data_IF_066297589875
#
_entry.id   IF_066297589875
#
_cell.length_a   1.000
_cell.length_b   1.000
_cell.length_c   1.000
_cell.angle_alpha   90.00
_cell.angle_beta   90.00
_cell.angle_gamma   90.00
#
_symmetry.space_group_name_H-M   'P 1'
#
loop_
_entity.id
_entity.type
_entity.pdbx_description
1 polymer ?
#
# COMPACT_ATOMS: atom_id res chain seq x y z
N UNK A 1 26.27 11.98 -1.67
CA UNK A 1 27.64 11.71 -0.49
C UNK A 1 27.59 10.14 0.02
N UNK A 2 26.86 8.78 -0.29
CA UNK A 2 26.73 7.72 -0.51
C UNK A 2 27.41 7.77 -1.66
N UNK A 3 27.71 7.62 -3.32
CA UNK A 3 29.16 7.65 -3.46
C UNK A 3 29.98 8.34 -3.44
N UNK A 4 29.95 9.38 -2.62
CA UNK A 4 31.63 9.64 -2.10
C UNK A 4 32.26 8.64 -0.86
N UNK A 5 31.03 7.89 -0.28
CA UNK A 5 31.46 6.98 0.70
C UNK A 5 31.83 5.70 0.15
N UNK A 6 32.02 5.06 -1.41
CA UNK A 6 31.85 4.21 -2.49
C UNK A 6 30.95 3.54 -1.91
N UNK A 7 29.45 3.90 -1.51
CA UNK A 7 28.74 2.61 -1.48
C UNK A 7 27.93 2.63 -2.73
N UNK A 8 27.59 1.75 -3.46
CA UNK A 8 27.22 1.58 -4.45
C UNK A 8 25.27 1.69 -4.21
N UNK A 9 24.71 2.28 -5.33
CA UNK A 9 22.85 2.36 -5.57
C UNK A 9 22.28 1.03 -5.14
N UNK A 10 23.34 0.24 -5.61
CA UNK A 10 22.18 -1.55 -5.50
C UNK A 10 22.62 -1.52 -3.58
N UNK A 11 23.34 -1.27 -2.97
CA UNK A 11 23.08 -1.56 -1.82
C UNK A 11 22.20 -1.09 -0.68
N UNK A 12 21.24 0.02 -1.47
CA UNK A 12 21.15 1.51 -0.98
C UNK A 12 19.21 1.13 -0.80
N UNK A 13 18.63 0.89 0.54
CA UNK A 13 17.11 0.87 0.51
C UNK A 13 16.89 2.03 1.03
N UNK A 14 15.78 2.74 0.39
CA UNK A 14 14.77 3.83 0.77
C UNK A 14 13.61 3.24 1.73
N UNK A 15 13.27 3.58 2.67
CA UNK A 15 12.50 3.76 3.86
C UNK A 15 11.96 5.11 4.05
N UNK A 16 10.65 5.58 3.72
CA UNK A 16 9.89 6.22 3.65
C UNK A 16 8.97 6.72 5.09
N UNK A 17 9.04 5.76 5.87
CA UNK A 17 8.39 5.64 7.05
C UNK A 17 6.98 5.53 6.34
N UNK A 18 6.23 4.71 6.48
CA UNK A 18 4.70 3.93 6.60
C UNK A 18 3.92 4.66 8.22
N UNK A 19 3.36 5.87 7.82
CA UNK A 19 2.06 6.50 8.79
C UNK A 19 1.00 6.24 8.75
N UNK A 20 0.30 6.41 10.22
CA UNK A 20 -1.24 5.71 10.77
C UNK A 20 -1.79 6.20 9.60
N UNK A 21 -3.04 5.35 8.43
CA UNK A 21 -4.26 6.00 7.71
C UNK A 21 -5.16 6.58 9.10
N UNK A 22 -5.02 6.04 10.39
CA UNK A 22 -5.92 6.85 11.29
C UNK A 22 -5.73 8.29 12.02
N UNK A 23 -4.16 8.76 11.43
CA UNK A 23 -3.75 10.02 12.10
C UNK A 23 -3.49 10.67 11.02
N UNK A 24 -2.73 10.22 9.91
CA UNK A 24 -2.05 10.82 9.26
C UNK A 24 -2.46 10.12 7.86
N UNK A 25 -3.17 10.88 7.36
CA UNK A 25 -4.10 9.81 5.98
C UNK A 25 -3.66 10.22 4.85
N UNK A 26 -2.87 11.71 4.85
CA UNK A 26 -2.32 12.24 3.83
C UNK A 26 -0.29 12.23 3.19
N UNK A 27 -0.39 11.45 4.75
CA UNK A 27 0.91 11.34 3.92
C UNK A 27 0.79 9.87 3.62
N UNK A 28 -0.30 8.29 4.14
CA UNK A 28 -0.31 7.23 3.52
C UNK A 28 0.19 7.49 1.46
N UNK A 29 -0.45 8.61 0.73
CA UNK A 29 -0.41 8.89 -0.40
C UNK A 29 1.25 9.62 -0.98
N UNK A 30 1.39 10.36 0.25
CA UNK A 30 3.32 10.58 0.38
C UNK A 30 4.15 9.38 0.57
N UNK A 31 4.09 8.30 0.97
CA UNK A 31 4.81 7.23 0.83
C UNK A 31 4.62 6.43 -0.82
N UNK A 32 3.55 6.25 -1.15
CA UNK A 32 3.00 6.36 -2.44
C UNK A 32 4.02 6.69 -3.54
N UNK A 33 3.87 8.10 -4.01
CA UNK A 33 4.44 9.25 -4.38
C UNK A 33 6.13 8.75 -3.83
N UNK A 34 6.38 8.62 -2.83
CA UNK A 34 7.75 8.28 -2.87
C UNK A 34 8.72 7.31 -3.13
N UNK A 35 7.78 6.30 -3.58
CA UNK A 35 7.98 5.14 -3.72
C UNK A 35 8.36 5.66 -5.63
N UNK A 36 7.48 5.83 -6.11
CA UNK A 36 7.38 6.48 -7.44
C UNK A 36 8.76 7.24 -7.99
N UNK A 37 9.08 8.23 -7.17
CA UNK A 37 9.99 9.12 -7.00
C UNK A 37 11.67 8.11 -6.63
N UNK A 38 11.78 7.11 -6.00
CA UNK A 38 12.47 6.45 -6.17
C UNK A 38 13.19 5.58 -7.33
N UNK A 39 12.34 4.76 -7.77
CA UNK A 39 12.52 4.25 -9.12
C UNK A 39 12.77 5.35 -10.04
N UNK A 40 12.58 6.69 -10.05
CA UNK A 40 12.90 7.52 -11.34
C UNK A 40 14.13 7.74 -11.01
N UNK A 41 14.31 8.07 -9.52
CA UNK A 41 15.83 9.55 -9.47
C UNK A 41 16.64 8.01 -8.85
N UNK A 42 17.09 7.34 -8.53
CA UNK A 42 17.53 5.90 -8.26
C UNK A 42 17.40 4.82 -8.41
N UNK A 43 17.47 4.15 -9.52
CA UNK A 43 16.98 3.11 -9.95
C UNK A 43 17.37 1.92 -9.69
N UNK A 44 18.66 1.92 -9.64
CA UNK A 44 19.49 1.19 -9.11
C UNK A 44 19.09 0.49 -7.63
N UNK A 45 18.72 1.64 -7.23
CA UNK A 45 18.26 1.21 -5.35
C UNK A 45 17.14 0.42 -5.26
N UNK A 46 17.10 0.08 -3.91
CA UNK A 46 15.64 -0.61 -3.68
C UNK A 46 15.10 0.45 -2.67
N UNK A 47 13.29 0.26 -2.43
CA UNK A 47 12.87 0.48 -1.17
C UNK A 47 12.22 -0.48 -0.13
N UNK A 48 11.94 0.06 0.97
CA UNK A 48 11.80 -0.99 1.77
C UNK A 48 10.42 -0.04 2.90
N UNK A 49 9.65 -0.96 3.50
CA UNK A 49 8.86 -0.15 4.59
C UNK A 49 8.35 -1.17 5.55
N UNK A 50 7.96 -0.31 6.57
CA UNK A 50 7.34 -1.51 7.77
C UNK A 50 5.69 -0.97 7.79
N UNK A 51 5.47 -2.26 6.64
CA UNK A 51 4.15 -1.96 6.19
C UNK A 51 2.44 -1.84 7.32
N UNK A 52 2.50 -2.57 8.28
CA UNK A 52 1.52 -2.41 9.14
C UNK A 52 1.60 -1.47 9.98
N UNK A 53 1.99 -0.39 10.15
CA UNK A 53 2.30 0.91 10.19
C UNK A 53 1.02 1.48 9.90
N UNK A 54 0.64 1.75 8.37
CA UNK A 54 -0.54 1.78 8.20
C UNK A 54 -2.11 1.80 9.02
N UNK A 55 -1.93 0.55 9.16
CA UNK A 55 -3.03 -0.08 10.31
C UNK A 55 -2.96 0.39 11.42
N UNK A 56 -2.09 0.99 11.88
CA UNK A 56 -2.08 1.68 13.78
C UNK A 56 -3.53 1.96 14.20
N UNK A 57 -4.11 1.77 14.99
CA UNK A 57 -4.91 2.19 15.57
C UNK A 57 -6.40 2.23 15.15
N UNK A 58 -6.32 1.50 13.91
CA UNK A 58 -7.51 0.72 13.34
C UNK A 58 -7.77 -0.25 13.94
N UNK A 59 -9.25 -0.95 13.48
CA UNK A 59 -9.93 -1.98 14.49
C UNK A 59 -9.02 -2.91 14.01
N UNK A 60 -8.82 -3.99 14.97
CA UNK A 60 -8.38 -5.40 14.51
C UNK A 60 -8.60 -6.01 13.48
N UNK A 61 -9.97 -6.26 13.39
CA UNK A 61 -10.80 -6.86 12.30
C UNK A 61 -10.33 -6.31 10.91
N UNK A 62 -10.08 -5.11 10.89
CA UNK A 62 -10.16 -4.16 9.66
C UNK A 62 -8.48 -4.19 9.19
N UNK A 63 -7.67 -4.18 10.09
CA UNK A 63 -6.29 -4.11 10.09
C UNK A 63 -5.81 -4.87 9.16
N UNK A 64 -6.28 -6.03 8.87
CA UNK A 64 -5.72 -7.30 7.54
C UNK A 64 -6.43 -6.74 6.27
N UNK A 65 -6.94 -5.81 6.04
CA UNK A 65 -7.29 -5.96 4.57
C UNK A 65 -6.71 -4.21 4.12
N UNK A 66 -6.74 -3.05 5.39
CA UNK A 66 -5.91 -2.14 5.33
C UNK A 66 -4.16 -2.61 4.49
N UNK A 67 -3.55 -3.34 5.60
CA UNK A 67 -2.35 -3.63 5.12
C UNK A 67 -2.39 -4.45 3.67
N UNK A 68 -3.13 -5.03 2.99
CA UNK A 68 -2.95 -6.03 1.95
C UNK A 68 -3.85 -5.21 1.05
N UNK A 69 -4.45 -4.06 1.13
CA UNK A 69 -4.96 -3.31 -0.05
C UNK A 69 -3.59 -2.49 -0.43
N UNK A 70 -2.83 -1.71 0.76
CA UNK A 70 -1.74 -0.76 0.95
C UNK A 70 -0.69 -1.71 0.09
N UNK A 71 -0.80 -2.58 0.47
CA UNK A 71 0.31 -3.84 -0.30
C UNK A 71 0.67 -3.93 -1.86
N UNK A 72 -0.69 -3.90 -1.93
CA UNK A 72 -1.26 -3.71 -3.61
C UNK A 72 -0.52 -2.38 -4.32
N UNK A 73 -0.72 -1.49 -3.19
CA UNK A 73 -0.91 0.28 -3.65
C UNK A 73 0.78 0.08 -4.30
N UNK A 74 1.52 -0.09 -3.21
CA UNK A 74 3.17 0.27 -3.23
C UNK A 74 3.68 -0.80 -4.19
N UNK A 75 3.11 -1.88 -4.31
CA UNK A 75 3.73 -2.69 -5.35
C UNK A 75 3.52 -1.67 -6.72
N UNK A 76 2.62 -1.34 -7.21
CA UNK A 76 2.41 -0.75 -7.80
C UNK A 76 3.58 0.40 -7.90
N UNK A 77 3.63 0.74 -7.11
CA UNK A 77 4.57 2.14 -7.13
C UNK A 77 6.21 1.35 -6.64
N UNK A 78 6.51 0.75 -6.92
CA UNK A 78 7.55 0.48 -7.34
C UNK A 78 8.02 -0.18 -5.80
N UNK A 79 7.68 -0.55 -4.68
CA UNK A 79 8.30 -1.48 -3.41
C UNK A 79 8.93 -2.65 -3.87
N UNK A 80 10.30 -2.47 -2.95
CA UNK A 80 11.45 -3.07 -3.54
C UNK A 80 10.98 -4.30 -2.10
N UNK A 81 10.23 -4.13 -1.12
CA UNK A 81 10.71 -4.83 -0.22
C UNK A 81 9.82 -4.28 1.42
N UNK A 82 9.04 -5.48 1.67
CA UNK A 82 7.68 -4.78 3.03
C UNK A 82 8.46 -5.29 4.24
N UNK A 83 8.60 -5.18 4.99
CA UNK A 83 8.72 -6.10 6.59
C UNK A 83 6.90 -6.01 6.99
N UNK A 84 6.91 -7.35 7.19
CA UNK A 84 5.03 -7.69 6.81
C UNK A 84 5.19 -8.62 8.51
N UNK A 85 3.92 -8.88 9.14
CA UNK A 85 3.63 -9.83 9.72
C UNK A 85 3.19 -11.42 9.21
N UNK A 86 4.22 -12.49 8.75
CA UNK A 86 4.10 -13.42 8.07
C UNK A 86 2.78 -14.35 8.58
N UNK A 87 2.25 -14.36 9.80
CA UNK A 87 1.03 -14.52 10.30
C UNK A 87 0.11 -14.00 9.01
N UNK A 88 -0.02 -13.16 9.33
CA UNK A 88 -1.10 -12.58 8.09
C UNK A 88 -1.03 -12.99 6.25
N UNK A 89 -1.50 -13.95 6.28
CA UNK A 89 -1.49 -15.58 4.91
C UNK A 89 -2.33 -14.78 3.81
N UNK A 90 -3.15 -13.87 3.85
CA UNK A 90 -3.80 -13.21 2.66
C UNK A 90 -2.93 -11.91 2.30
N UNK A 91 -1.89 -11.31 3.67
CA UNK A 91 -1.01 -10.55 3.06
C UNK A 91 0.10 -11.55 2.14
N UNK A 92 0.82 -12.33 3.02
CA UNK A 92 2.05 -13.05 2.14
C UNK A 92 1.43 -13.70 0.40
N UNK A 93 0.50 -13.92 0.44
CA UNK A 93 -0.67 -14.38 -0.89
C UNK A 93 -0.66 -13.34 -1.81
N UNK A 94 -0.94 -11.99 -1.42
CA UNK A 94 -0.91 -10.87 -1.79
C UNK A 94 0.74 -10.97 -2.62
N UNK A 95 1.60 -10.59 -1.71
CA UNK A 95 2.82 -10.74 -2.49
C UNK A 95 3.44 -11.34 -2.79
N UNK A 96 2.78 -12.40 -3.41
CA UNK A 96 3.45 -13.92 -3.88
C UNK A 96 2.79 -13.91 -5.30
N UNK A 97 1.81 -12.83 -5.46
CA UNK A 97 1.03 -12.76 -6.84
C UNK A 97 -0.10 -13.97 -6.69
N UNK A 98 -0.71 -14.68 -5.38
CA UNK A 98 -1.59 -15.46 -5.66
C UNK A 98 -2.73 -14.83 -5.47
N UNK A 99 -3.44 -13.40 -5.54
CA UNK A 99 -4.34 -12.63 -5.10
C UNK A 99 -4.92 -11.50 -6.25
N UNK A 100 -3.92 -12.60 -7.48
CA UNK A 100 -3.73 -11.41 -9.02
C UNK A 100 -4.94 -10.58 -9.18
N UNK A 101 -6.58 -11.30 -8.94
CA UNK A 101 -7.61 -10.55 -9.51
C UNK A 101 -7.77 -9.24 -8.01
N UNK A 102 -7.54 -9.46 -6.94
CA UNK A 102 -7.79 -8.00 -6.13
C UNK A 102 -6.51 -7.07 -6.32
N UNK A 103 -5.29 -7.73 -6.58
CA UNK A 103 -4.00 -6.76 -7.10
C UNK A 103 -4.68 -6.13 -8.74
N UNK A 104 -4.99 -6.62 -9.29
CA UNK A 104 -6.04 -6.03 -10.52
C UNK A 104 -6.74 -4.88 -10.11
N UNK A 105 -7.60 -5.56 -9.26
CA UNK A 105 -8.83 -4.07 -9.01
C UNK A 105 -8.33 -2.90 -8.33
N UNK A 106 -7.30 -3.62 -7.28
CA UNK A 106 -6.83 -1.75 -6.65
C UNK A 106 -5.50 -1.39 -7.55
N UNK A 107 -5.26 -1.95 -8.49
CA UNK A 107 -4.45 -1.49 -9.74
C UNK A 107 -5.68 -0.09 -10.75
N UNK A 108 -6.30 -0.94 -10.92
CA UNK A 108 -7.95 -0.17 -12.11
C UNK A 108 -8.55 0.70 -10.87
N UNK A 109 -8.24 0.86 -9.68
CA UNK A 109 -9.24 1.76 -8.65
C UNK A 109 -8.32 2.92 -8.80
N UNK A 110 -6.94 2.64 -8.98
CA UNK A 110 -5.71 3.37 -8.50
C UNK A 110 -5.48 3.99 -9.85
N UNK A 111 -6.11 3.70 -11.26
CA UNK A 111 -5.47 4.29 -12.72
C UNK A 111 -7.37 5.35 -12.82
N UNK A 112 -7.85 5.56 -11.43
CA UNK A 112 -9.52 5.90 -11.91
C UNK A 112 -10.78 5.41 -12.36
N UNK A 113 -10.48 3.98 -12.47
CA UNK A 113 -11.71 3.27 -12.84
C UNK A 113 -12.57 3.63 -11.70
N UNK A 114 -13.84 3.68 -12.30
CA UNK A 114 -14.95 2.86 -11.32
C UNK A 114 -15.96 2.01 -11.52
N UNK A 115 -15.71 1.11 -10.72
CA UNK A 115 -16.24 -0.30 -11.01
C UNK A 115 -17.59 -0.21 -10.69
N UNK A 116 -18.38 -0.92 -11.50
CA UNK A 116 -20.03 -1.06 -11.03
C UNK A 116 -19.79 -2.58 -9.59
N UNK A 117 -20.14 -1.45 -8.62
CA UNK A 117 -20.07 -2.10 -7.19
C UNK A 117 -21.54 -2.79 -6.99
N UNK A 118 -22.68 -2.80 -7.85
CA UNK A 118 -23.16 -3.66 -7.76
C UNK A 118 -23.38 -5.16 -8.39
N UNK A 119 -22.54 -5.14 -9.31
CA UNK A 119 -21.84 -6.29 -9.68
C UNK A 119 -20.89 -6.93 -9.33
N UNK A 120 -20.32 -6.49 -8.29
CA UNK A 120 -18.77 -6.92 -6.97
C UNK A 120 -19.17 -7.97 -6.18
N UNK A 121 -18.78 -8.85 -5.27
CA UNK A 121 -18.71 -9.24 -4.47
C UNK A 121 -18.57 -8.09 -3.32
N UNK A 122 -18.96 -8.71 -1.82
CA UNK A 122 -18.91 -7.77 -0.68
C UNK A 122 -17.56 -7.44 -1.03
N UNK A 123 -16.20 -8.39 -0.83
CA UNK A 123 -14.88 -8.68 -0.42
C UNK A 123 -14.55 -7.58 -1.33
N UNK A 124 -14.86 -7.64 -2.63
CA UNK A 124 -14.18 -6.82 -4.06
C UNK A 124 -14.63 -5.43 -3.75
N UNK A 125 -16.43 -5.70 -2.88
CA UNK A 125 -16.12 -3.95 -2.81
C UNK A 125 -15.83 -3.09 -1.74
N UNK A 126 -15.58 -3.90 -0.58
CA UNK A 126 -14.28 -3.25 0.62
C UNK A 126 -12.99 -3.46 0.20
N UNK A 127 -12.89 -4.05 -0.81
CA UNK A 127 -11.12 -3.14 -1.53
C UNK A 127 -11.50 -2.36 -2.15
N UNK A 128 -12.64 -2.12 -3.01
CA UNK A 128 -12.14 -0.74 -3.34
C UNK A 128 -12.51 0.46 -2.94
N UNK A 129 -13.32 0.01 -1.57
CA UNK A 129 -13.45 1.01 -0.97
C UNK A 129 -12.51 1.55 0.24
N UNK A 130 -11.68 0.58 0.59
CA UNK A 130 -10.52 0.27 1.42
C UNK A 130 -9.26 1.57 0.15
N UNK A 131 -9.42 0.99 -1.09
CA UNK A 131 -8.24 1.80 -2.25
C UNK A 131 -8.21 3.21 -2.08
N UNK A 132 -9.74 3.56 -2.33
CA UNK A 132 -10.33 4.88 -2.35
C UNK A 132 -9.95 5.77 -0.87
N UNK A 133 -10.27 4.85 0.26
CA UNK A 133 -10.01 5.18 1.46
C UNK A 133 -8.19 5.97 1.39
N UNK A 134 -7.80 4.68 1.22
CA UNK A 134 -6.24 5.04 1.26
C UNK A 134 -5.48 6.31 0.07
N UNK A 135 -6.35 6.36 -1.11
CA UNK A 135 -5.96 7.05 -1.77
C UNK A 135 -6.44 8.47 -1.43
N UNK A 136 -7.73 9.17 -0.11
CA UNK A 136 -7.84 9.78 0.42
C UNK A 136 -8.85 10.63 -0.15
N UNK A 137 -9.74 9.95 -0.82
CA UNK A 137 -10.78 10.08 -1.91
C UNK A 137 -11.70 9.82 -0.57
N UNK A 138 -11.79 9.52 0.53
CA UNK A 138 -12.88 9.75 1.34
C UNK A 138 -11.85 10.17 2.45
N UNK A 139 -12.67 10.46 3.83
CA UNK A 139 -11.80 10.88 4.89
C UNK A 139 -12.13 9.28 5.87
N UNK A 140 -11.28 8.81 6.59
CA UNK A 140 -10.73 7.82 7.28
C UNK A 140 -11.72 7.76 8.80
N UNK A 141 -12.54 6.78 9.05
CA UNK A 141 -13.19 6.77 9.99
C UNK A 141 -13.23 5.25 10.25
N UNK A 142 -13.34 4.47 11.93
CA UNK A 142 -13.26 3.52 11.77
C UNK A 142 -14.97 2.66 11.13
N UNK A 143 -15.58 2.93 10.74
CA UNK A 143 -17.14 2.27 9.66
C UNK A 143 -16.88 2.48 8.13
N UNK A 144 -15.36 3.10 7.75
CA UNK A 144 -15.39 3.79 5.97
C UNK A 144 -16.10 2.73 5.09
N UNK A 145 -16.35 1.23 5.32
CA UNK A 145 -16.66 0.11 5.16
C UNK A 145 -18.00 0.26 4.82
N UNK A 146 -18.87 0.97 5.87
CA UNK A 146 -20.45 1.37 5.97
C UNK A 146 -20.66 2.32 5.49
N UNK A 147 -19.58 3.40 4.81
CA UNK A 147 -20.13 4.30 4.09
C UNK A 147 -20.09 3.82 2.27
#
# INVERSE_FOLDING_TARGET
KMAEQGIEDERVFYDPIVLPVTSQQDQVQGCTLFMQMVGDLAPESKSNCGLSNVSNGAPEELRPLLNRVYLAMLMRSGLGAAIVNHAETELVDMARGRRDEELKLVHRVMDGEEPDMGALSQEAVDVVKTTRLLMGQSLYSHSWLKL
#
